data_IF_595883473745
#
_entry.id   IF_595883473745
#
_cell.length_a   1.000
_cell.length_b   1.000
_cell.length_c   1.000
_cell.angle_alpha   90.00
_cell.angle_beta   90.00
_cell.angle_gamma   90.00
#
_symmetry.space_group_name_H-M   'P 1'
#
loop_
_entity.id
_entity.type
_entity.pdbx_description
1 polymer ?
#
# COMPACT_ATOMS: atom_id res chain seq x y z
N UNK A 1 -4.42 29.67 13.11
CA UNK A 1 -4.44 29.51 12.04
C UNK A 1 -5.70 28.69 11.65
N UNK A 2 -6.08 28.96 10.69
CA UNK A 2 -7.61 28.52 10.20
C UNK A 2 -7.67 26.55 10.42
N UNK A 3 -8.66 26.25 10.25
CA UNK A 3 -8.36 24.96 10.17
C UNK A 3 -7.91 23.78 9.85
N UNK A 4 -8.00 24.79 8.08
CA UNK A 4 -7.02 24.42 6.51
C UNK A 4 -5.95 24.73 6.81
N UNK A 5 -5.58 25.29 7.45
CA UNK A 5 -3.50 25.83 7.55
C UNK A 5 -3.39 24.65 8.42
N UNK A 6 -3.77 24.67 9.98
CA UNK A 6 -3.66 23.39 11.00
C UNK A 6 -3.54 22.31 10.60
N UNK A 7 -4.74 21.63 9.83
CA UNK A 7 -4.78 20.04 9.04
C UNK A 7 -3.52 20.14 7.65
N UNK A 8 -3.49 21.01 7.01
CA UNK A 8 -2.48 20.85 6.32
C UNK A 8 -1.20 21.15 6.41
N UNK A 9 -0.57 21.72 8.22
CA UNK A 9 0.75 21.60 8.68
C UNK A 9 0.75 20.28 9.06
N UNK A 10 -0.26 19.53 9.81
CA UNK A 10 -0.42 18.16 10.69
C UNK A 10 0.09 17.59 9.75
N UNK A 11 -0.29 16.84 8.29
CA UNK A 11 0.00 16.35 7.63
C UNK A 11 1.42 16.42 6.58
N UNK A 12 2.01 17.76 6.89
CA UNK A 12 3.22 17.92 5.97
C UNK A 12 4.14 17.81 6.96
N UNK A 13 4.03 17.60 8.51
CA UNK A 13 4.48 17.46 9.55
C UNK A 13 4.55 15.81 9.74
N UNK A 14 3.96 15.36 9.32
CA UNK A 14 3.97 13.49 9.34
C UNK A 14 4.84 12.99 8.08
N UNK A 15 5.01 13.92 6.97
CA UNK A 15 5.95 13.80 5.97
C UNK A 15 7.37 13.97 5.99
N UNK A 16 7.39 14.87 6.59
CA UNK A 16 8.70 15.86 7.37
C UNK A 16 9.42 14.64 8.46
N UNK A 17 8.60 13.68 8.65
CA UNK A 17 8.90 12.99 9.98
C UNK A 17 9.59 11.75 9.07
N UNK A 18 9.15 11.72 8.08
CA UNK A 18 9.62 10.56 7.64
C UNK A 18 10.62 10.59 6.08
N UNK A 19 11.65 11.73 6.36
CA UNK A 19 12.21 12.56 5.49
C UNK A 19 11.79 13.92 4.37
N UNK A 20 10.30 13.76 4.30
CA UNK A 20 9.95 14.78 3.34
C UNK A 20 10.54 16.22 3.51
N UNK A 21 11.73 16.30 4.11
CA UNK A 21 12.92 17.89 3.89
C UNK A 21 14.13 17.04 4.00
N UNK A 22 15.13 18.06 3.28
CA UNK A 22 16.67 17.65 3.37
C UNK A 22 17.37 18.48 4.35
N UNK A 23 18.52 18.33 4.55
CA UNK A 23 19.40 18.80 5.70
C UNK A 23 18.99 20.56 5.96
N UNK A 24 19.03 21.15 4.78
CA UNK A 24 18.33 22.71 4.79
C UNK A 24 17.09 22.95 5.62
N UNK A 25 16.60 21.58 5.62
CA UNK A 25 14.75 22.16 5.80
C UNK A 25 14.10 22.39 4.46
N UNK A 26 14.66 22.37 3.59
CA UNK A 26 13.58 22.47 2.68
C UNK A 26 12.94 21.37 2.25
N UNK A 27 11.42 21.40 2.01
CA UNK A 27 10.39 20.59 1.72
C UNK A 27 10.76 19.18 0.01
N UNK A 28 10.77 18.41 0.25
CA UNK A 28 11.26 17.73 -0.96
C UNK A 28 10.33 17.57 -1.66
N UNK A 29 8.68 17.95 -1.45
CA UNK A 29 7.81 17.83 -2.32
C UNK A 29 6.89 18.92 -1.82
N UNK A 30 5.73 19.87 -3.20
CA UNK A 30 4.83 20.90 -3.13
C UNK A 30 3.62 19.88 -1.89
N UNK A 31 2.77 21.10 -1.95
CA UNK A 31 1.64 20.81 -1.12
C UNK A 31 1.21 21.92 -2.41
N UNK A 32 -0.36 20.90 -2.88
CA UNK A 32 -1.48 21.49 -3.32
C UNK A 32 -2.35 21.54 -2.99
N UNK A 33 -3.78 22.17 -2.37
CA UNK A 33 -4.64 22.27 -1.72
C UNK A 33 -5.72 22.86 -2.72
N UNK A 34 -6.90 21.90 -2.68
CA UNK A 34 -8.12 22.94 -3.11
C UNK A 34 -9.22 22.26 -2.04
N UNK A 35 -9.55 23.16 -1.14
CA UNK A 35 -10.26 23.00 -0.01
C UNK A 35 -10.52 23.90 0.41
N UNK A 36 -12.10 24.55 0.70
CA UNK A 36 -12.32 25.58 1.93
C UNK A 36 -11.60 26.03 3.23
N UNK A 37 -11.49 26.81 4.33
CA UNK A 37 -11.35 27.19 5.14
C UNK A 37 -12.05 25.80 6.18
N UNK A 38 -13.06 25.55 5.97
CA UNK A 38 -14.04 24.03 6.90
C UNK A 38 -13.51 22.85 5.98
N UNK A 39 -12.63 22.71 5.72
CA UNK A 39 -11.97 21.54 5.07
C UNK A 39 -13.14 20.83 4.29
N UNK A 40 -13.77 21.28 3.08
CA UNK A 40 -14.89 21.14 2.41
C UNK A 40 -14.08 21.51 1.37
N UNK A 41 -15.00 21.13 -0.04
CA UNK A 41 -14.55 20.63 -1.72
C UNK A 41 -14.38 22.45 -1.41
N UNK A 42 -13.54 23.15 -2.28
CA UNK A 42 -13.40 24.23 -3.02
C UNK A 42 -14.33 24.68 -4.35
N UNK A 43 -14.44 26.21 -4.08
CA UNK A 43 -15.21 26.63 -5.05
C UNK A 43 -15.25 25.63 -6.90
N UNK A 44 -14.24 25.11 -6.88
CA UNK A 44 -13.96 24.91 -8.50
C UNK A 44 -13.05 23.42 -8.39
N UNK A 45 -13.37 22.60 -8.82
CA UNK A 45 -12.93 21.28 -9.72
C UNK A 45 -12.86 20.53 -8.16
N UNK A 46 -11.92 19.59 -7.97
CA UNK A 46 -12.17 18.29 -6.99
C UNK A 46 -11.80 18.93 -5.36
N UNK A 47 -11.91 18.51 -4.32
CA UNK A 47 -11.55 18.88 -3.38
C UNK A 47 -10.38 17.90 -2.82
N UNK A 48 -9.46 18.89 -2.25
CA UNK A 48 -7.96 17.90 -2.25
C UNK A 48 -6.75 18.79 -1.62
N UNK A 49 -6.21 17.87 -0.47
CA UNK A 49 -4.76 18.63 -0.28
C UNK A 49 -3.65 17.41 -0.71
N UNK A 50 -2.71 17.53 -1.75
CA UNK A 50 -2.06 16.59 -1.89
C UNK A 50 -0.67 17.18 -2.13
N UNK A 51 0.23 15.98 -1.77
CA UNK A 51 1.78 16.13 -1.86
C UNK A 51 2.38 15.53 -3.35
N UNK A 52 2.86 16.19 -3.71
CA UNK A 52 3.42 16.20 -5.25
C UNK A 52 5.36 16.23 -5.02
N UNK A 53 5.87 15.43 -6.27
CA UNK A 53 7.22 16.01 -6.42
C UNK A 53 7.51 17.94 -6.50
N UNK A 54 8.48 18.15 -5.76
CA UNK A 54 9.17 19.54 -5.79
C UNK A 54 9.77 19.84 -7.15
N UNK A 55 9.96 19.27 -8.23
CA UNK A 55 10.05 19.57 -9.48
C UNK A 55 8.56 19.68 -10.21
N UNK A 56 7.01 19.65 -10.04
CA UNK A 56 6.07 19.92 -10.28
C UNK A 56 6.00 21.20 -10.40
N UNK A 57 4.99 21.63 -11.23
CA UNK A 57 4.60 23.38 -10.81
C UNK A 57 3.56 23.07 -9.64
N UNK A 58 3.81 24.22 -9.07
CA UNK A 58 2.26 24.70 -7.92
C UNK A 58 1.10 24.79 -8.18
N UNK A 59 0.55 24.52 -9.37
CA UNK A 59 -0.70 24.59 -10.55
C UNK A 59 -0.93 24.24 -11.63
N UNK A 60 -2.15 24.06 -12.02
CA UNK A 60 -2.54 23.83 -13.44
C UNK A 60 -2.30 21.64 -13.68
N UNK A 61 -1.67 21.37 -14.60
CA UNK A 61 -1.89 19.46 -14.13
C UNK A 61 -0.51 19.90 -13.74
N UNK A 62 -0.11 18.44 -13.64
CA UNK A 62 1.17 17.76 -12.90
C UNK A 62 0.92 16.32 -13.54
N UNK A 63 2.40 15.77 -13.49
CA UNK A 63 3.22 14.12 -14.23
C UNK A 63 2.87 13.61 -12.83
N UNK A 64 3.29 12.32 -12.61
CA UNK A 64 3.76 11.20 -11.10
C UNK A 64 2.42 11.16 -10.26
N UNK A 65 3.07 10.29 -9.39
CA UNK A 65 2.95 9.60 -8.06
C UNK A 65 2.64 10.94 -7.53
N UNK A 66 1.36 10.60 -6.47
CA UNK A 66 1.20 11.65 -5.41
C UNK A 66 0.42 11.03 -4.01
N UNK A 67 0.50 11.80 -2.69
CA UNK A 67 0.05 11.28 -1.85
C UNK A 67 -1.51 12.33 -1.71
N UNK A 68 -2.45 11.86 -1.53
CA UNK A 68 -3.54 12.82 -2.11
C UNK A 68 -4.87 12.05 -0.56
N UNK A 69 -5.13 13.56 0.15
CA UNK A 69 -6.49 13.26 1.06
C UNK A 69 -7.83 14.04 0.41
N UNK A 70 -8.86 13.32 0.30
CA UNK A 70 -10.03 14.04 -0.39
C UNK A 70 -10.81 14.25 0.36
N UNK A 71 -11.57 15.29 1.34
CA UNK A 71 -12.14 15.86 2.02
C UNK A 71 -13.54 15.09 1.90
N UNK A 72 -14.43 14.55 2.69
CA UNK A 72 -15.93 14.17 2.33
C UNK A 72 -16.59 14.55 4.00
N UNK A 73 -18.03 14.30 3.54
CA UNK A 73 -18.55 14.89 4.78
C UNK A 73 -18.53 14.09 5.69
N UNK A 74 -18.48 12.64 6.02
CA UNK A 74 -18.27 11.96 6.97
C UNK A 74 -16.79 11.18 6.98
N UNK A 75 -16.27 10.53 5.68
CA UNK A 75 -15.12 9.96 5.26
C UNK A 75 -14.40 10.66 4.64
N UNK A 76 -12.80 10.53 5.10
CA UNK A 76 -12.13 10.83 4.36
C UNK A 76 -10.96 10.13 3.26
N UNK A 77 -11.23 10.47 2.14
CA UNK A 77 -10.34 9.58 1.57
C UNK A 77 -8.33 10.05 1.09
N UNK A 78 -7.95 8.66 1.45
CA UNK A 78 -6.36 8.33 1.42
C UNK A 78 -5.99 7.84 0.24
N UNK A 79 -5.22 8.63 -0.74
CA UNK A 79 -4.99 7.76 -1.42
C UNK A 79 -3.34 7.58 -2.66
N UNK A 80 -2.78 6.85 -2.86
CA UNK A 80 -1.69 7.22 -4.34
C UNK A 80 -2.32 7.18 -5.29
N UNK A 81 -2.17 8.37 -5.63
CA UNK A 81 -2.57 8.61 -7.17
C UNK A 81 -1.93 9.08 -8.13
N UNK A 82 -2.17 9.18 -9.47
CA UNK A 82 -1.87 9.46 -10.80
C UNK A 82 -2.03 11.13 -10.97
N UNK A 83 -1.00 12.12 -11.08
CA UNK A 83 -1.35 13.16 -11.49
C UNK A 83 -2.23 13.52 -12.98
N UNK A 84 -2.95 14.18 -13.63
CA UNK A 84 -3.78 14.73 -14.71
C UNK A 84 -3.17 14.29 -15.85
N UNK A 85 -1.41 14.53 -15.81
CA UNK A 85 -0.31 14.10 -16.76
C UNK A 85 0.12 12.50 -17.03
N UNK A 86 -0.47 12.18 -16.40
CA UNK A 86 0.07 10.30 -16.11
C UNK A 86 0.87 10.02 -15.33
N UNK A 87 1.63 9.36 -15.77
CA UNK A 87 2.90 8.42 -14.99
C UNK A 87 4.04 9.81 -14.47
N UNK A 88 4.32 10.22 -15.90
CA UNK A 88 5.61 11.29 -16.12
C UNK A 88 7.01 10.03 -15.97
N UNK A 89 8.10 10.85 -15.39
CA UNK A 89 9.09 9.77 -15.10
C UNK A 89 9.05 8.82 -13.82
N UNK A 90 8.08 8.77 -13.26
CA UNK A 90 7.62 8.08 -11.85
C UNK A 90 6.93 6.79 -12.47
N UNK A 91 6.64 6.73 -13.90
CA UNK A 91 6.65 4.79 -14.67
C UNK A 91 7.11 4.64 -13.76
N UNK A 92 8.44 4.19 -13.99
CA UNK A 92 9.55 2.87 -13.90
C UNK A 92 9.23 2.99 -12.33
N UNK A 93 9.21 3.87 -10.97
CA UNK A 93 9.08 3.97 -10.05
C UNK A 93 7.71 2.79 -9.62
N UNK A 94 6.54 3.56 -10.33
CA UNK A 94 4.93 2.51 -10.40
C UNK A 94 5.34 1.27 -10.40
N UNK A 95 6.12 0.85 -11.68
CA UNK A 95 6.20 -0.44 -12.19
C UNK A 95 7.03 -0.96 -11.55
N UNK A 96 7.88 -1.01 -10.15
CA UNK A 96 8.73 -1.78 -9.61
C UNK A 96 7.85 -2.61 -8.82
N UNK A 97 8.40 -4.22 -9.05
CA UNK A 97 7.10 -5.25 -7.96
C UNK A 97 7.32 -4.70 -6.82
N UNK A 98 8.21 -4.12 -6.26
CA UNK A 98 8.46 -3.75 -4.88
C UNK A 98 7.09 -2.65 -4.33
N UNK A 99 6.94 -1.58 -5.38
CA UNK A 99 5.98 -0.50 -5.01
C UNK A 99 4.74 -1.38 -4.94
N UNK A 100 3.64 -1.89 -6.27
CA UNK A 100 2.84 -2.86 -5.49
C UNK A 100 2.79 -3.53 -4.49
N UNK A 101 3.56 -4.02 -4.07
CA UNK A 101 3.88 -4.97 -2.94
C UNK A 101 3.88 -4.39 -1.47
N UNK A 102 4.05 -3.28 -1.59
CA UNK A 102 4.12 -2.57 -0.12
C UNK A 102 2.54 -2.19 0.16
N UNK A 103 2.07 -1.61 -0.94
CA UNK A 103 0.70 -0.88 -0.54
C UNK A 103 -0.13 -2.60 -1.23
N UNK A 104 -0.19 -3.28 -0.99
CA UNK A 104 -1.03 -4.15 -1.34
C UNK A 104 -1.17 -5.16 0.27
N UNK A 105 0.46 -5.01 0.74
CA UNK A 105 0.71 -5.22 2.06
C UNK A 105 0.00 -4.39 3.27
N UNK A 106 0.20 -3.24 2.92
CA UNK A 106 -0.38 -2.11 3.54
C UNK A 106 -1.95 -2.30 3.59
N UNK A 107 -2.62 -2.88 2.60
CA UNK A 107 -4.08 -2.95 2.09
C UNK A 107 -4.39 -4.35 2.77
N UNK A 108 -3.66 -5.54 3.18
CA UNK A 108 -3.70 -6.91 4.03
C UNK A 108 -3.64 -6.07 5.67
N UNK A 109 -2.83 -5.35 5.59
CA UNK A 109 -2.73 -4.46 6.98
C UNK A 109 -4.15 -4.08 7.74
N UNK A 110 -4.68 -3.04 7.11
CA UNK A 110 -5.66 -2.05 6.84
C UNK A 110 -6.75 -3.07 7.38
N UNK A 111 -7.11 -4.18 6.25
CA UNK A 111 -7.94 -5.46 6.78
C UNK A 111 -8.25 -5.99 8.13
N UNK A 112 -6.78 -6.28 8.15
CA UNK A 112 -6.69 -7.01 9.79
C UNK A 112 -6.64 -6.31 10.75
N UNK A 113 -6.06 -4.90 10.66
CA UNK A 113 -6.59 -3.74 11.84
C UNK A 113 -8.08 -3.68 12.06
N UNK A 114 -8.96 -3.95 10.86
CA UNK A 114 -10.21 -3.58 10.73
C UNK A 114 -11.42 -4.59 11.37
N UNK A 115 -10.17 -5.70 11.16
CA UNK A 115 -11.62 -7.04 11.68
C UNK A 115 -12.38 -6.75 12.87
N UNK A 116 -13.77 -6.66 12.60
CA UNK A 116 -14.69 -6.55 13.14
C UNK A 116 -15.23 -5.32 13.94
N UNK A 117 -14.51 -4.52 13.32
CA UNK A 117 -15.02 -3.18 13.08
C UNK A 117 -15.73 -2.46 12.06
N UNK A 118 -15.03 -2.98 10.76
CA UNK A 118 -15.89 -2.62 9.57
C UNK A 118 -15.25 -1.10 9.47
N UNK A 119 -14.98 -0.20 9.96
CA UNK A 119 -14.53 1.24 9.90
C UNK A 119 -13.45 1.90 8.67
N UNK A 120 -12.55 0.58 8.11
CA UNK A 120 -12.04 1.01 7.29
C UNK A 120 -12.27 0.51 5.62
N UNK A 121 -12.12 0.97 4.39
CA UNK A 121 -12.35 0.22 3.15
C UNK A 121 -11.31 0.54 2.46
N UNK A 122 -10.86 -0.39 1.83
CA UNK A 122 -9.71 0.05 0.91
C UNK A 122 -9.49 -0.73 -0.35
N UNK A 123 -8.57 0.12 -1.34
CA UNK A 123 -8.75 -0.38 -2.68
C UNK A 123 -6.94 -0.62 -3.13
N UNK A 124 -5.90 -1.32 -3.65
CA UNK A 124 -5.27 -1.67 -4.16
C UNK A 124 -5.70 -1.72 -5.75
N UNK A 125 -4.98 -1.47 -6.59
CA UNK A 125 -4.58 -1.77 -7.99
C UNK A 125 -3.76 -2.85 -8.07
N UNK A 126 -4.09 -3.78 -9.22
CA UNK A 126 -3.56 -5.00 -9.30
C UNK A 126 -2.28 -5.03 -10.39
N UNK A 127 -2.25 -3.74 -10.79
CA UNK A 127 -1.52 -3.12 -12.13
C UNK A 127 -0.85 -1.90 -12.01
N UNK A 128 0.06 -1.73 -11.60
CA UNK A 128 0.29 -0.09 -11.04
C UNK A 128 1.30 0.20 -12.12
N UNK A 129 1.79 -0.12 -13.18
CA UNK A 129 1.39 0.55 -14.62
C UNK A 129 0.06 0.90 -15.44
N UNK A 130 -0.92 0.45 -15.03
CA UNK A 130 -2.00 0.41 -15.70
C UNK A 130 -2.26 2.26 -15.33
N UNK A 131 -2.63 3.13 -15.83
CA UNK A 131 -3.63 4.34 -15.08
C UNK A 131 -5.03 4.43 -15.53
N UNK A 132 -5.33 3.50 -15.68
CA UNK A 132 -6.91 3.21 -16.70
C UNK A 132 -7.63 3.26 -15.23
N UNK A 133 -9.24 4.63 -15.12
CA UNK A 133 -9.54 3.77 -14.10
C UNK A 133 -10.38 2.32 -13.57
N UNK A 134 -10.12 1.89 -12.71
CA UNK A 134 -10.22 0.74 -11.87
C UNK A 134 -11.78 0.64 -11.54
N UNK A 135 -12.52 -0.56 -12.38
CA UNK A 135 -13.87 -0.96 -11.72
C UNK A 135 -14.07 -1.22 -10.62
N UNK A 136 -13.22 -2.30 -10.03
CA UNK A 136 -13.53 -2.30 -8.57
C UNK A 136 -13.33 -1.62 -7.58
N UNK A 137 -12.29 -0.09 -8.02
CA UNK A 137 -12.44 1.36 -7.57
C UNK A 137 -14.16 1.77 -7.51
N UNK A 138 -14.32 2.12 -8.41
CA UNK A 138 -15.55 2.50 -8.86
C UNK A 138 -17.15 1.61 -8.00
N UNK A 139 -16.72 0.50 -8.21
CA UNK A 139 -18.10 -0.21 -6.85
C UNK A 139 -17.40 0.13 -5.78
N UNK A 140 -16.33 0.42 -4.78
CA UNK A 140 -16.42 0.65 -3.69
C UNK A 140 -16.67 2.25 -3.53
N UNK A 141 -16.22 3.17 -4.47
CA UNK A 141 -16.72 4.18 -4.74
C UNK A 141 -18.39 4.95 -4.02
N UNK A 142 -19.02 3.63 -4.49
CA UNK A 142 -20.91 3.57 -4.64
C UNK A 142 -21.16 3.76 -3.16
N UNK A 143 -20.40 3.13 -2.39
CA UNK A 143 -20.42 2.99 -1.20
C UNK A 143 -20.90 4.18 -0.60
N UNK A 144 -19.79 5.70 -0.37
CA UNK A 144 -19.42 6.62 -0.33
C UNK A 144 -20.37 7.49 -1.13
N UNK A 145 -21.11 7.13 -2.54
CA UNK A 145 -21.97 8.55 -2.86
C UNK A 145 -22.26 9.83 -2.32
N UNK A 146 -23.03 9.26 -0.99
CA UNK A 146 -23.67 10.01 -0.22
C UNK A 146 -22.78 11.59 0.40
N UNK A 147 -21.63 11.22 0.42
CA UNK A 147 -20.21 11.38 1.04
C UNK A 147 -19.44 12.57 0.48
N UNK A 148 -20.07 12.69 -0.97
CA UNK A 148 -19.68 14.09 -1.37
C UNK A 148 -18.48 13.98 -1.76
N UNK A 149 -17.19 12.80 -1.84
CA UNK A 149 -15.75 12.44 -1.73
C UNK A 149 -15.28 13.02 -3.38
N UNK A 150 -14.75 13.99 -3.61
CA UNK A 150 -14.44 14.02 -4.96
C UNK A 150 -12.82 13.48 -5.34
N UNK A 151 -12.61 13.10 -6.08
CA UNK A 151 -11.57 12.46 -6.17
C UNK A 151 -11.76 12.26 -8.37
N UNK A 152 -10.34 12.45 -8.27
CA UNK A 152 -9.60 11.92 -9.81
C UNK A 152 -9.42 10.00 -10.03
N UNK A 153 -9.81 9.93 -11.38
CA UNK A 153 -10.40 8.48 -11.14
C UNK A 153 -9.16 7.81 -11.61
N UNK A 154 -7.57 8.03 -11.27
CA UNK A 154 -6.43 7.18 -11.38
C UNK A 154 -6.00 6.94 -10.28
N UNK A 155 -6.18 5.97 -9.04
CA UNK A 155 -5.65 6.05 -8.05
C UNK A 155 -5.33 4.33 -8.15
N UNK A 156 -3.91 4.60 -7.57
CA UNK A 156 -3.18 3.08 -7.81
C UNK A 156 -3.39 2.28 -5.93
N UNK A 157 -3.99 2.88 -4.97
CA UNK A 157 -4.30 2.51 -3.65
C UNK A 157 -5.66 3.62 -3.28
N UNK A 158 -6.22 3.08 -2.46
CA UNK A 158 -7.04 4.14 -1.59
C UNK A 158 -7.39 3.64 -0.35
N UNK A 159 -8.04 4.36 0.16
CA UNK A 159 -8.35 4.38 1.77
C UNK A 159 -9.32 5.28 2.50
N UNK A 160 -10.86 4.58 2.22
CA UNK A 160 -11.79 5.38 3.21
C UNK A 160 -11.43 5.11 4.42
N UNK A 161 -11.39 6.56 5.26
CA UNK A 161 -11.26 6.61 7.14
C UNK A 161 -12.53 7.76 7.53
N UNK A 162 -12.60 7.58 8.92
CA UNK A 162 -13.60 8.33 9.42
C UNK A 162 -13.22 9.85 9.38
N UNK A 163 -14.04 10.59 9.24
CA UNK A 163 -13.35 12.19 9.52
C UNK A 163 -12.51 12.75 10.24
N UNK A 164 -11.10 12.57 10.38
CA UNK A 164 -10.57 13.34 11.78
C UNK A 164 -11.12 14.71 12.29
N UNK A 165 -11.21 14.01 13.57
CA UNK A 165 -11.53 15.83 14.11
C UNK A 165 -9.80 16.36 14.21
N UNK A 166 -10.24 17.61 13.51
CA UNK A 166 -9.19 18.81 13.59
C UNK A 166 -10.07 19.76 14.34
N UNK A 167 -8.97 20.44 15.15
CA UNK A 167 -8.90 21.44 15.85
C UNK A 167 -8.23 22.73 14.97
N UNK A 168 -8.60 23.93 15.04
CA UNK A 168 -7.87 24.84 15.02
C UNK A 168 -6.20 25.05 15.48
N UNK A 169 -6.12 24.41 16.71
CA UNK A 169 -4.55 24.05 17.32
C UNK A 169 -4.03 23.09 16.94
N UNK A 170 -2.47 22.89 16.64
CA UNK A 170 -1.97 21.32 16.27
C UNK A 170 -1.98 20.68 17.34
N UNK A 171 -2.59 19.39 17.40
CA UNK A 171 -2.94 18.58 18.88
C UNK A 171 -1.90 17.56 18.84
N UNK A 172 -1.38 17.59 20.22
CA UNK A 172 -0.41 15.85 20.16
C UNK A 172 0.04 15.14 19.95
N UNK A 173 0.58 14.64 20.88
CA UNK A 173 1.14 12.82 20.03
C UNK A 173 -0.34 11.29 20.35
N UNK A 174 -1.21 12.06 20.80
CA UNK A 174 -2.38 11.97 21.44
C UNK A 174 -3.37 10.82 20.23
N UNK A 175 -3.41 11.48 19.01
CA UNK A 175 -4.10 11.45 18.02
C UNK A 175 -3.53 10.21 16.98
N UNK A 176 -2.26 10.41 17.28
CA UNK A 176 -1.50 9.43 16.61
C UNK A 176 -1.83 8.05 15.83
N UNK A 177 -2.95 7.69 17.26
CA UNK A 177 -4.03 6.18 17.32
C UNK A 177 -5.14 6.19 16.33
N UNK A 178 -5.56 7.21 16.04
CA UNK A 178 -6.99 7.12 15.19
C UNK A 178 -6.97 6.87 13.93
N UNK A 179 -7.69 5.98 13.42
CA UNK A 179 -7.47 5.21 12.22
C UNK A 179 -7.27 6.09 11.05
N UNK A 180 -7.87 7.44 10.59
CA UNK A 180 -7.30 8.05 9.92
C UNK A 180 -5.48 8.48 9.70
N UNK A 181 -5.17 8.89 11.02
CA UNK A 181 -3.94 9.16 11.22
C UNK A 181 -2.76 8.20 10.88
N UNK A 182 -3.38 6.55 11.56
CA UNK A 182 -2.50 5.24 11.26
C UNK A 182 -2.46 5.38 9.81
N UNK A 183 -3.26 5.53 8.99
CA UNK A 183 -3.58 5.38 7.57
C UNK A 183 -2.71 6.17 6.50
N UNK A 184 -2.78 7.67 7.06
CA UNK A 184 -2.14 8.96 6.78
C UNK A 184 -0.59 8.38 6.79
N UNK A 185 0.17 8.16 8.42
CA UNK A 185 1.39 7.75 8.32
C UNK A 185 1.76 6.69 7.62
N UNK A 186 1.33 5.61 7.39
CA UNK A 186 1.95 4.70 6.80
C UNK A 186 1.64 4.71 4.97
N UNK A 187 0.41 5.23 4.62
CA UNK A 187 1.02 5.61 3.39
C UNK A 187 2.15 6.54 2.84
N UNK A 188 2.09 7.69 3.75
CA UNK A 188 3.38 8.97 3.80
C UNK A 188 4.63 8.01 3.87
N UNK A 189 4.84 7.15 4.50
CA UNK A 189 5.88 6.38 5.04
C UNK A 189 6.37 5.70 3.99
N UNK A 190 5.56 4.88 3.62
CA UNK A 190 5.45 4.36 2.09
C UNK A 190 6.20 5.12 0.96
N UNK A 191 5.16 6.12 0.83
CA UNK A 191 5.50 6.94 -0.46
C UNK A 191 7.20 7.41 -0.05
N UNK A 192 7.28 8.32 0.97
CA UNK A 192 8.86 8.53 0.94
C UNK A 192 9.94 7.48 1.27
N UNK A 193 9.51 6.08 1.56
CA UNK A 193 10.20 4.89 1.16
C UNK A 193 10.76 5.11 -0.49
N UNK A 194 9.64 5.02 -1.00
CA UNK A 194 9.60 4.81 -2.39
C UNK A 194 10.29 5.74 -3.09
N UNK A 195 10.46 7.61 -3.07
CA UNK A 195 11.43 8.31 -2.64
C UNK A 195 12.48 8.51 -2.25
N UNK A 196 12.56 7.29 -1.86
CA UNK A 196 14.00 7.55 -1.05
C UNK A 196 14.88 8.82 -0.15
N UNK A 197 13.65 9.15 0.82
CA UNK A 197 13.86 10.68 1.27
C UNK A 197 14.21 10.22 2.76
N UNK A 198 13.79 9.09 3.51
CA UNK A 198 14.72 8.89 4.38
C UNK A 198 15.87 8.51 4.60
N UNK A 199 16.31 8.91 5.90
CA UNK A 199 17.57 9.08 6.39
C UNK A 199 17.91 7.43 7.80
N UNK A 200 18.81 6.91 7.60
CA UNK A 200 18.68 6.03 8.82
C UNK A 200 17.89 6.03 9.95
N UNK A 201 17.71 7.42 10.97
CA UNK A 201 16.65 7.73 12.04
C UNK A 201 15.18 8.16 11.37
N UNK A 202 14.69 8.46 9.87
CA UNK A 202 13.64 8.84 9.62
C UNK A 202 13.38 7.22 9.24
N UNK A 203 14.00 5.93 8.71
CA UNK A 203 13.71 5.07 8.44
C UNK A 203 12.77 4.27 9.43
N UNK A 204 13.45 4.83 10.61
CA UNK A 204 12.88 3.89 11.94
C UNK A 204 11.61 4.36 12.41
N UNK A 205 11.83 5.72 12.25
CA UNK A 205 9.71 6.12 12.19
C UNK A 205 8.64 6.03 10.70
N UNK A 206 9.37 5.86 10.07
CA UNK A 206 8.82 5.47 8.84
C UNK A 206 8.17 3.65 9.21
N UNK A 207 9.05 3.05 9.65
CA UNK A 207 9.08 1.50 9.80
C UNK A 207 7.45 1.52 10.97
N UNK A 208 8.01 2.30 11.56
CA UNK A 208 7.11 2.42 13.36
C UNK A 208 5.66 3.11 12.49
N UNK A 209 5.40 3.72 11.82
CA UNK A 209 4.11 4.27 10.90
C UNK A 209 3.65 3.29 10.50
N UNK A 210 4.39 2.67 9.29
CA UNK A 210 3.57 1.20 8.59
C UNK A 210 3.22 -0.15 9.45
N UNK A 211 4.26 -0.62 10.39
CA UNK A 211 3.72 -1.16 12.04
C UNK A 211 2.81 -0.77 12.38
N UNK A 212 2.94 0.55 12.30
CA UNK A 212 1.48 0.34 13.60
C UNK A 212 -0.46 0.12 13.10
N UNK A 213 -0.13 -0.41 11.83
CA UNK A 213 -1.21 -0.45 10.89
C UNK A 213 -0.98 -2.48 10.94
N UNK A 214 -0.09 -2.75 10.99
CA UNK A 214 0.39 -4.14 11.47
C UNK A 214 -0.57 -4.04 12.54
N UNK A 215 -1.85 -5.35 12.56
CA UNK A 215 -2.35 -5.58 13.80
C UNK A 215 -1.53 -6.63 14.17
N UNK A 216 -2.01 -7.36 15.67
CA UNK A 216 -1.44 -8.77 15.73
C UNK A 216 -1.60 -9.62 14.63
N UNK A 217 -0.75 -9.83 13.67
CA UNK A 217 -0.42 -10.61 13.28
C UNK A 217 0.49 -11.16 13.85
N UNK A 218 -0.21 -12.31 14.90
CA UNK A 218 -0.05 -13.20 15.63
C UNK A 218 1.40 -13.48 14.97
N UNK A 219 2.74 -13.12 15.60
CA UNK A 219 3.63 -14.28 15.30
C UNK A 219 3.76 -15.46 15.53
N UNK A 220 2.38 -15.84 16.37
CA UNK A 220 1.84 -17.27 16.62
C UNK A 220 0.93 -17.86 15.92
N UNK A 221 0.19 -16.95 14.40
CA UNK A 221 -0.13 -18.14 13.19
C UNK A 221 0.98 -18.17 12.77
N UNK A 222 1.16 -19.84 13.11
CA UNK A 222 1.87 -21.33 12.60
C UNK A 222 1.86 -20.67 11.45
N UNK A 223 2.87 -20.66 10.52
CA UNK A 223 3.02 -19.94 9.16
C UNK A 223 2.71 -21.50 8.30
N UNK A 224 2.61 -22.36 8.85
CA UNK A 224 2.25 -23.52 8.70
C UNK A 224 0.86 -23.52 8.23
N UNK A 225 0.11 -23.20 8.80
CA UNK A 225 -1.43 -22.91 8.97
C UNK A 225 -2.04 -21.77 7.84
N UNK A 226 -1.29 -20.91 8.03
CA UNK A 226 -1.29 -19.99 6.80
C UNK A 226 -1.21 -20.54 5.44
N UNK A 227 0.01 -21.17 4.96
CA UNK A 227 0.32 -21.94 3.74
C UNK A 227 -0.56 -23.45 3.62
N UNK A 228 -1.36 -23.62 4.75
CA UNK A 228 -2.59 -24.68 4.53
C UNK A 228 -3.72 -24.24 4.33
N UNK A 229 -4.07 -23.20 4.50
CA UNK A 229 -5.12 -22.35 4.13
C UNK A 229 -4.93 -21.96 2.85
N UNK A 230 -4.01 -21.57 2.60
CA UNK A 230 -3.45 -21.23 0.99
C UNK A 230 -3.80 -22.55 -0.01
N UNK A 231 -3.27 -23.71 0.50
CA UNK A 231 -3.03 -25.13 -0.16
C UNK A 231 -4.32 -25.30 -0.33
N UNK A 232 -5.28 -25.38 0.61
CA UNK A 232 -6.67 -25.94 0.74
C UNK A 232 -7.77 -24.90 -0.39
N UNK A 233 -7.53 -23.38 -0.55
CA UNK A 233 -8.26 -22.10 -0.96
C UNK A 233 -7.50 -22.56 -2.57
N UNK A 234 -6.42 -22.60 -2.93
CA UNK A 234 -5.82 -22.55 -4.35
C UNK A 234 -5.05 -23.69 -5.07
N UNK A 235 -5.03 -24.70 -4.42
CA UNK A 235 -4.40 -26.03 -4.58
C UNK A 235 -3.09 -26.19 -4.54
N UNK A 236 -2.27 -25.18 -5.11
CA UNK A 236 -0.75 -24.63 -4.95
C UNK A 236 -0.24 -23.88 -4.24
N UNK A 237 0.97 -23.76 -3.93
CA UNK A 237 1.60 -22.55 -3.01
C UNK A 237 3.38 -22.79 -3.66
N UNK A 238 3.63 -21.71 -3.79
CA UNK A 238 4.97 -21.25 -4.25
C UNK A 238 5.36 -20.13 -3.40
N UNK A 239 6.95 -20.80 -2.22
CA UNK A 239 7.69 -20.26 -1.53
C UNK A 239 8.53 -19.27 -2.22
N UNK A 240 8.73 -18.02 -2.30
CA UNK A 240 9.53 -17.45 -2.75
C UNK A 240 10.34 -16.92 -1.73
N UNK A 241 11.83 -16.34 -1.82
CA UNK A 241 12.60 -15.57 -1.05
C UNK A 241 14.42 -15.87 -1.09
N UNK A 242 14.77 -15.41 -0.74
CA UNK A 242 16.73 -15.29 -0.51
C UNK A 242 16.66 -17.07 -0.27
N UNK A 243 18.16 -17.12 -0.65
CA UNK A 243 18.71 -18.41 -0.40
C UNK A 243 19.11 -18.34 1.02
N UNK A 244 18.59 -20.32 1.73
CA UNK A 244 18.69 -19.75 3.21
C UNK A 244 17.63 -18.91 3.88
N UNK A 245 16.83 -18.54 3.52
CA UNK A 245 15.92 -18.26 4.51
C UNK A 245 14.08 -19.49 4.80
N UNK A 246 14.64 -20.75 4.94
CA UNK A 246 14.72 -21.75 6.19
C UNK A 246 12.70 -22.20 4.96
N UNK A 247 13.00 -21.74 3.59
CA UNK A 247 12.10 -22.26 2.95
C UNK A 247 12.10 -24.33 2.87
N UNK A 248 12.96 -24.42 2.78
CA UNK A 248 12.81 -26.21 2.55
C UNK A 248 12.52 -26.78 3.95
N UNK A 249 13.33 -25.88 5.17
CA UNK A 249 12.75 -26.16 6.33
C UNK A 249 11.17 -26.08 6.71
N UNK A 250 10.26 -25.30 6.29
CA UNK A 250 8.82 -25.11 6.03
C UNK A 250 8.60 -25.96 5.31
N UNK A 251 8.64 -26.43 4.00
CA UNK A 251 8.43 -26.98 3.11
C UNK A 251 7.84 -28.79 3.78
N UNK A 252 9.44 -29.03 4.72
CA UNK A 252 9.29 -30.18 5.38
C UNK A 252 8.17 -30.25 6.79
N UNK A 253 7.85 -29.34 7.51
CA UNK A 253 7.44 -29.57 8.32
C UNK A 253 5.79 -29.29 7.81
N UNK A 254 5.63 -28.91 6.52
CA UNK A 254 4.20 -28.59 6.39
C UNK A 254 3.87 -30.19 5.64
N UNK A 255 4.98 -31.03 4.97
CA UNK A 255 4.91 -32.32 4.73
C UNK A 255 4.26 -33.37 5.52
N UNK A 256 4.77 -33.27 6.66
CA UNK A 256 4.19 -33.91 7.36
C UNK A 256 2.85 -34.35 7.90
N UNK A 257 2.03 -33.27 6.80
CA UNK A 257 0.70 -33.48 7.18
C UNK A 257 0.01 -34.53 5.93
N UNK A 258 0.98 -34.86 5.19
CA UNK A 258 -0.26 -34.84 3.67
C UNK A 258 1.04 -36.08 3.50
N UNK A 259 -0.16 -36.93 2.19
CA UNK A 259 1.06 -37.74 1.95
C UNK A 259 1.71 -37.04 0.52
N UNK A 260 3.06 -37.15 0.45
CA UNK A 260 4.05 -36.27 0.19
C UNK A 260 5.73 -36.92 -0.19
N UNK A 261 5.63 -36.33 -1.63
CA UNK A 261 7.01 -36.86 -2.16
C UNK A 261 8.15 -35.41 -2.44
N UNK A 262 9.29 -35.77 -2.24
CA UNK A 262 10.11 -34.38 -2.61
C UNK A 262 10.84 -34.46 -3.93
N UNK A 263 10.86 -33.73 -4.69
CA UNK A 263 11.16 -33.44 -6.19
C UNK A 263 11.68 -31.96 -6.20
N UNK A 264 13.59 -32.24 -6.82
CA UNK A 264 14.23 -31.17 -7.24
C UNK A 264 13.81 -30.85 -8.83
N UNK A 265 13.79 -29.85 -9.39
CA UNK A 265 14.02 -29.87 -10.44
C UNK A 265 15.18 -29.15 -11.08
N UNK A 266 16.30 -29.77 -11.70
CA UNK A 266 17.04 -28.94 -12.87
C UNK A 266 16.80 -28.79 -14.11
N UNK A 267 17.75 -27.74 -14.50
CA UNK A 267 17.31 -27.35 -16.08
C UNK A 267 17.34 -28.11 -17.11
N UNK A 268 17.86 -29.96 -17.13
CA UNK A 268 17.84 -30.92 -17.51
C UNK A 268 16.41 -31.28 -17.30
N UNK A 269 15.49 -31.44 -16.31
CA UNK A 269 14.67 -32.49 -15.81
C UNK A 269 13.46 -31.89 -16.91
N UNK A 270 13.37 -33.04 -17.63
CA UNK A 270 12.17 -33.64 -18.57
C UNK A 270 10.92 -33.33 -18.31
N UNK A 271 10.00 -33.92 -19.33
CA UNK A 271 8.35 -33.87 -19.01
C UNK A 271 8.49 -35.37 -18.77
N UNK A 272 9.19 -36.08 -19.74
CA UNK A 272 9.00 -37.37 -19.04
C UNK A 272 9.57 -37.91 -17.93
N UNK A 273 10.44 -37.31 -17.09
CA UNK A 273 11.22 -37.46 -15.92
C UNK A 273 10.16 -37.43 -15.05
N UNK A 274 9.10 -36.15 -14.80
CA UNK A 274 7.88 -35.60 -13.89
C UNK A 274 6.69 -36.45 -14.04
N UNK A 275 6.51 -36.53 -15.35
CA UNK A 275 4.49 -36.80 -15.62
C UNK A 275 4.67 -38.19 -16.30
N UNK A 276 5.46 -38.43 -17.22
CA UNK A 276 5.53 -39.66 -17.45
C UNK A 276 5.65 -39.73 -19.04
N UNK A 277 6.77 -40.91 -19.37
CA UNK A 277 7.25 -41.69 -20.69
C UNK A 277 7.74 -42.66 -20.76
N UNK A 278 8.40 -43.14 -22.01
CA UNK A 278 8.63 -44.43 -22.39
C UNK A 278 10.08 -44.87 -21.88
N UNK A 279 10.61 -45.60 -20.99
CA UNK A 279 11.56 -45.96 -20.35
C UNK A 279 11.63 -47.48 -21.08
N UNK A 280 12.88 -47.78 -21.39
CA UNK A 280 13.33 -49.04 -21.92
C UNK A 280 13.23 -49.52 -20.64
N UNK A 281 13.11 -51.00 -20.35
CA UNK A 281 12.70 -52.05 -19.02
C UNK A 281 13.78 -52.78 -19.88
N UNK A 282 14.92 -53.26 -19.15
CA UNK A 282 15.50 -55.14 -19.53
C UNK A 282 14.66 -55.97 -18.88
N UNK A 283 14.28 -56.74 -19.63
CA UNK A 283 13.59 -57.93 -18.95
C UNK A 283 14.28 -59.11 -18.81
N UNK A 284 14.31 -59.83 -18.07
CA UNK A 284 15.61 -60.88 -17.81
C UNK A 284 15.85 -61.78 -18.80
N UNK A 285 15.66 -61.65 -19.84
CA UNK A 285 15.24 -62.40 -21.04
C UNK A 285 16.24 -61.07 -22.36
N UNK A 286 16.50 -60.18 -22.03
CA UNK A 286 17.03 -59.55 -22.55
C UNK A 286 16.46 -58.64 -23.67
#
# INVERSE_FOLDING_TARGET
MSLKETFVEELENVLNMVGGKDGSKDKLYITRKNVSDNLTKGEKGFGFISFIRSDQAASGRYSGLSVKVNPGEKHYRISLDIGNDGFGDDYQLATLPGTRRRFLNLQKDIISYTKGKNTIKSFCSLDYGDDAPKRQLKELEKEYKDDNIDSHAQDLFVAFVDKPMVTEEVQDQTYSKKDFWLVFKAVAAIYAELRQWSNKGETKVADKFINALHGDYDETQDTTKCIQNLLDNRQYVVLQGAPGTGKTYLMNQLSQNYESFFTQFHAETTYSDFVGGYKPVTDDKG
#
